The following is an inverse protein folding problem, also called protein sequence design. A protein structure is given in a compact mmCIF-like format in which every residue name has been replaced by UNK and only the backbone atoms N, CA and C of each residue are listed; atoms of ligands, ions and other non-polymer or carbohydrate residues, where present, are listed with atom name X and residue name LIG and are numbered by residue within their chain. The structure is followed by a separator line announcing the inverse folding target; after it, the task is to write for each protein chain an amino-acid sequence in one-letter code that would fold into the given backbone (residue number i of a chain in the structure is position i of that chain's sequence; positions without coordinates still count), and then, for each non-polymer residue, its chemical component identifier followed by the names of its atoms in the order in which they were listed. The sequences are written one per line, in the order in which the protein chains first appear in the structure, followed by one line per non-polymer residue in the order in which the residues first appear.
data_IF_357652018983
#
_entry.id   IF_357652018983
#
_cell.length_a   1.000
_cell.length_b   1.000
_cell.length_c   1.000
_cell.angle_alpha   90.00
_cell.angle_beta   90.00
_cell.angle_gamma   90.00
#
_symmetry.space_group_name_H-M   'P 1'
#
loop_
_entity.id
_entity.type
_entity.pdbx_description
1 polymer ?
#
# COMPACT_ATOMS: atom_id res chain seq x y z
N UNK A 1 -4.13 -22.14 12.22
CA UNK A 1 -4.02 -22.71 11.49
C UNK A 1 -4.09 -24.49 11.47
N UNK A 2 -3.07 -24.52 13.12
CA UNK A 2 -2.95 -25.68 13.78
C UNK A 2 -4.05 -26.48 13.96
N UNK A 3 -5.18 -25.81 14.57
CA UNK A 3 -6.69 -25.91 15.10
C UNK A 3 -7.05 -26.80 13.82
N UNK A 4 -7.04 -25.97 12.40
CA UNK A 4 -8.01 -26.03 11.33
C UNK A 4 -7.31 -27.27 11.05
N UNK A 5 -6.24 -27.32 10.74
CA UNK A 5 -6.03 -28.72 9.95
C UNK A 5 -5.62 -30.08 10.87
N UNK A 6 -5.36 -29.77 11.87
CA UNK A 6 -6.16 -31.16 12.82
C UNK A 6 -7.68 -31.46 13.12
N UNK A 7 -8.67 -30.28 12.95
CA UNK A 7 -9.68 -31.24 12.59
C UNK A 7 -10.07 -31.55 11.25
N UNK A 8 -9.70 -30.83 10.62
CA UNK A 8 -9.81 -31.69 9.00
C UNK A 8 -9.22 -33.12 8.99
N UNK A 9 -8.12 -33.43 9.54
CA UNK A 9 -7.78 -34.83 9.56
C UNK A 9 -8.31 -35.72 10.37
N UNK A 10 -9.09 -35.17 11.76
CA UNK A 10 -9.88 -35.95 12.55
C UNK A 10 -11.41 -36.08 11.63
N UNK A 11 -11.73 -35.07 10.86
CA UNK A 11 -12.77 -35.74 9.77
C UNK A 11 -12.54 -36.19 8.97
N UNK A 12 -11.18 -36.48 8.63
CA UNK A 12 -10.83 -37.47 7.17
C UNK A 12 -11.42 -38.91 7.33
N UNK A 13 -12.22 -39.18 6.81
CA UNK A 13 -12.21 -40.66 6.56
C UNK A 13 -13.17 -41.44 6.95
N UNK A 14 -13.97 -40.82 8.15
CA UNK A 14 -14.94 -40.94 9.15
C UNK A 14 -16.29 -41.50 8.65
N UNK A 15 -16.66 -43.08 8.48
CA UNK A 15 -17.93 -43.57 8.44
C UNK A 15 -19.52 -42.40 8.78
N UNK A 16 -20.14 -42.25 7.67
CA UNK A 16 -21.42 -41.73 8.89
C UNK A 16 -22.24 -42.83 9.54
N UNK A 17 -22.98 -42.32 10.68
CA UNK A 17 -23.32 -41.13 11.08
C UNK A 17 -22.77 -40.68 12.27
N UNK A 18 -22.93 -41.23 13.35
CA UNK A 18 -22.13 -40.45 14.90
C UNK A 18 -20.78 -41.39 14.95
N UNK A 19 -19.53 -40.56 15.50
CA UNK A 19 -18.39 -41.00 15.83
C UNK A 19 -17.68 -40.82 16.89
N UNK A 20 -17.35 -41.48 17.59
CA UNK A 20 -16.67 -41.11 18.63
C UNK A 20 -15.56 -39.85 18.44
N UNK A 21 -14.62 -40.04 17.58
CA UNK A 21 -13.56 -39.40 17.17
C UNK A 21 -14.32 -37.58 17.19
N UNK A 22 -15.07 -37.19 16.88
CA UNK A 22 -16.17 -36.26 16.42
C UNK A 22 -15.90 -34.79 17.90
N UNK A 23 -15.92 -36.31 18.83
CA UNK A 23 -15.89 -35.52 20.56
C UNK A 23 -14.67 -34.49 20.43
N UNK A 24 -13.60 -34.93 19.25
CA UNK A 24 -12.23 -34.12 19.93
C UNK A 24 -12.01 -32.79 18.68
N UNK A 25 -13.34 -32.24 18.32
CA UNK A 25 -13.73 -31.30 17.52
C UNK A 25 -14.16 -29.74 18.70
N UNK A 26 -14.56 -30.12 19.74
CA UNK A 26 -14.67 -28.96 21.09
C UNK A 26 -13.37 -28.55 21.46
N UNK A 27 -12.76 -28.98 21.71
CA UNK A 27 -11.69 -28.45 22.33
C UNK A 27 -10.63 -27.69 21.30
N UNK A 28 -10.60 -28.40 20.11
CA UNK A 28 -10.05 -26.85 19.34
C UNK A 28 -10.80 -25.70 19.14
N UNK A 29 -12.14 -25.79 18.87
CA UNK A 29 -13.31 -24.88 18.80
C UNK A 29 -13.27 -23.27 19.96
N UNK A 30 -13.00 -24.62 21.19
CA UNK A 30 -13.26 -23.50 21.96
C UNK A 30 -12.12 -22.70 22.46
N UNK A 31 -11.02 -23.01 21.99
CA UNK A 31 -9.95 -22.55 21.72
C UNK A 31 -9.57 -21.37 21.03
N UNK A 32 -9.85 -21.96 19.59
CA UNK A 32 -9.98 -20.59 18.73
C UNK A 32 -10.88 -19.85 18.99
N UNK A 33 -12.45 -20.22 19.77
CA UNK A 33 -12.85 -18.97 19.56
C UNK A 33 -12.51 -17.79 21.04
N UNK A 34 -11.62 -18.55 21.95
CA UNK A 34 -11.07 -17.68 22.98
C UNK A 34 -9.90 -16.89 22.66
N UNK A 35 -9.01 -17.43 21.79
CA UNK A 35 -8.16 -16.86 21.53
C UNK A 35 -8.30 -15.68 20.27
N UNK A 36 -9.07 -15.98 19.26
CA UNK A 36 -9.73 -14.93 18.63
C UNK A 36 -10.49 -13.67 19.39
N UNK A 37 -10.92 -14.13 20.49
CA UNK A 37 -11.87 -12.99 20.95
C UNK A 37 -10.68 -12.47 22.03
N UNK A 38 -9.61 -12.92 22.55
CA UNK A 38 -8.73 -12.17 22.89
C UNK A 38 -7.48 -11.20 22.29
N UNK A 39 -7.61 -11.95 21.19
CA UNK A 39 -6.30 -11.04 19.87
C UNK A 39 -7.52 -9.75 19.44
N UNK A 40 -8.79 -9.73 19.54
CA UNK A 40 -9.49 -9.27 19.05
C UNK A 40 -9.41 -7.67 19.75
N UNK A 41 -9.88 -8.11 20.96
CA UNK A 41 -9.65 -7.23 22.08
C UNK A 41 -8.32 -6.77 22.47
N UNK A 42 -7.25 -7.40 22.10
CA UNK A 42 -6.18 -6.39 21.96
C UNK A 42 -5.99 -6.07 21.17
N UNK A 43 -6.08 -5.92 19.66
CA UNK A 43 -5.51 -5.23 19.00
C UNK A 43 -6.57 -3.90 18.67
N UNK A 44 -7.47 -4.37 19.45
CA UNK A 44 -8.41 -2.89 19.25
C UNK A 44 -7.26 -2.05 20.26
N UNK A 45 -7.97 -2.38 20.97
CA UNK A 45 -6.72 -1.63 22.49
C UNK A 45 -5.43 -1.26 21.95
N UNK A 46 -4.76 -1.81 21.21
CA UNK A 46 -3.36 -1.56 20.44
C UNK A 46 -3.74 -0.60 19.31
N UNK A 47 -4.78 -0.66 18.41
CA UNK A 47 -5.01 0.53 18.07
C UNK A 47 -5.80 1.55 18.39
N UNK A 48 -6.14 1.74 19.37
CA UNK A 48 -7.20 3.07 19.78
C UNK A 48 -6.13 3.59 20.96
N UNK A 49 -5.02 3.08 21.27
CA UNK A 49 -3.86 3.73 21.90
C UNK A 49 -2.89 3.76 21.26
N UNK A 50 -2.72 3.86 19.98
CA UNK A 50 -1.36 4.08 18.71
C UNK A 50 -0.78 5.57 18.90
N UNK A 51 0.25 5.75 18.76
CA UNK A 51 0.56 7.09 18.50
C UNK A 51 1.52 7.26 17.13
N UNK A 52 1.07 8.00 16.54
CA UNK A 52 2.03 8.08 14.87
C UNK A 52 2.65 9.81 14.96
N UNK A 53 4.10 9.02 15.16
CA UNK A 53 4.95 10.23 14.54
C UNK A 53 4.84 10.59 13.74
N UNK A 54 3.91 11.78 13.11
CA UNK A 54 3.77 12.77 11.78
C UNK A 54 4.88 13.15 11.22
N UNK A 55 6.00 13.12 11.90
CA UNK A 55 7.34 14.31 11.57
C UNK A 55 8.36 13.21 10.73
N UNK A 56 8.44 12.24 11.78
CA UNK A 56 9.69 10.96 11.44
C UNK A 56 8.77 10.91 9.96
N UNK A 57 7.27 9.89 9.85
CA UNK A 57 7.02 9.88 8.88
C UNK A 57 7.13 10.50 7.46
N UNK A 58 6.95 12.41 7.61
CA UNK A 58 7.78 13.06 6.52
C UNK A 58 8.80 12.67 6.14
N UNK A 59 9.65 13.10 7.16
CA UNK A 59 11.04 12.55 7.17
C UNK A 59 11.65 11.67 6.84
N UNK A 60 10.75 10.60 6.59
CA UNK A 60 11.21 9.09 6.10
C UNK A 60 10.53 9.45 4.36
N UNK A 61 10.07 10.31 4.01
CA UNK A 61 10.27 10.45 2.19
C UNK A 61 11.01 11.19 1.93
N UNK A 62 11.32 10.46 0.68
CA UNK A 62 12.79 10.66 -0.11
C UNK A 62 12.18 10.85 -1.66
N UNK A 63 13.22 11.53 -1.83
CA UNK A 63 12.35 12.79 -3.55
C UNK A 63 12.41 11.17 -4.44
N UNK A 64 13.87 10.25 -4.35
CA UNK A 64 13.69 9.17 -5.36
C UNK A 64 13.04 8.42 -5.57
N UNK A 65 11.75 8.50 -4.48
CA UNK A 65 10.17 8.04 -4.39
C UNK A 65 9.59 8.72 -5.36
N UNK A 66 9.70 9.37 -5.90
CA UNK A 66 9.10 10.23 -6.91
C UNK A 66 9.51 9.91 -8.29
N UNK A 67 10.62 8.98 -8.49
CA UNK A 67 11.05 8.67 -9.53
C UNK A 67 9.82 8.29 -11.02
N UNK A 68 9.29 7.63 -10.03
CA UNK A 68 8.10 6.89 -10.99
C UNK A 68 6.83 7.63 -11.32
N UNK A 69 7.09 8.77 -10.46
CA UNK A 69 6.12 9.93 -10.96
C UNK A 69 5.98 10.88 -11.74
N UNK A 70 7.83 10.95 -11.82
CA UNK A 70 8.28 11.23 -13.27
C UNK A 70 8.18 10.54 -14.79
N UNK A 71 7.83 9.29 -14.35
CA UNK A 71 7.58 8.89 -15.58
C UNK A 71 6.19 8.47 -15.85
N UNK A 72 5.09 8.47 -14.60
CA UNK A 72 3.53 8.81 -15.14
C UNK A 72 3.52 10.13 -15.48
N UNK A 73 4.06 10.91 -15.43
CA UNK A 73 4.35 12.58 -15.80
C UNK A 73 4.44 12.65 -17.76
N UNK A 74 5.09 11.74 -17.92
CA UNK A 74 6.04 11.41 -19.88
C UNK A 74 4.85 10.65 -20.11
N UNK A 75 3.96 9.56 -19.61
CA UNK A 75 2.88 8.86 -20.15
C UNK A 75 2.41 9.28 -20.47
N UNK A 76 1.25 10.65 -18.88
CA UNK A 76 0.39 11.55 -19.79
C UNK A 76 0.44 12.50 -20.52
N UNK A 77 2.22 12.77 -21.04
CA UNK A 77 2.27 13.85 -22.23
C UNK A 77 2.40 12.81 -23.67
N UNK A 78 1.96 11.56 -23.42
CA UNK A 78 2.17 10.44 -24.42
C UNK A 78 3.17 9.84 -24.96
N UNK A 79 4.60 9.89 -24.01
CA UNK A 79 5.49 8.83 -23.91
C UNK A 79 5.22 7.49 -23.29
N UNK A 80 5.54 6.70 -25.14
CA UNK A 80 5.46 5.33 -24.59
C UNK A 80 6.08 4.79 -23.23
N UNK A 81 5.40 4.29 -22.40
CA UNK A 81 5.71 3.50 -21.08
C UNK A 81 7.12 3.04 -21.12
N UNK A 82 7.79 2.33 -21.82
CA UNK A 82 8.90 1.33 -22.50
C UNK A 82 10.06 2.37 -22.56
N UNK A 83 10.03 3.88 -22.86
CA UNK A 83 10.93 4.94 -22.85
C UNK A 83 10.70 6.14 -21.88
N UNK A 84 9.48 6.08 -20.64
CA UNK A 84 9.32 6.72 -19.56
C UNK A 84 10.40 6.78 -19.11
N UNK A 85 10.47 5.21 -18.35
CA UNK A 85 11.24 4.56 -17.58
C UNK A 85 12.78 4.39 -17.66
N UNK A 86 13.14 4.75 -19.01
CA UNK A 86 14.53 4.98 -19.39
C UNK A 86 14.85 6.48 -19.34
N UNK A 87 13.84 7.40 -19.69
CA UNK A 87 13.89 8.70 -19.13
C UNK A 87 14.20 9.00 -17.28
N UNK A 88 13.22 8.13 -16.96
CA UNK A 88 13.37 8.87 -15.77
C UNK A 88 14.77 8.09 -14.76
N UNK A 89 15.14 6.90 -15.12
CA UNK A 89 16.26 6.02 -14.79
C UNK A 89 17.18 7.39 -15.06
N UNK A 90 17.45 8.18 -16.05
CA UNK A 90 18.45 8.98 -16.65
C UNK A 90 18.43 10.08 -15.68
N UNK A 91 17.11 10.61 -15.11
CA UNK A 91 17.38 12.12 -14.17
C UNK A 91 17.18 11.17 -12.87
N UNK A 92 17.34 10.06 -12.29
CA UNK A 92 17.95 9.66 -11.39
C UNK A 92 19.22 9.78 -11.55
N UNK A 93 20.27 8.99 -12.73
CA UNK A 93 21.51 9.18 -12.82
C UNK A 93 22.04 10.34 -12.78
N UNK A 94 21.37 11.33 -13.35
CA UNK A 94 22.09 12.36 -13.85
C UNK A 94 21.66 13.33 -11.80
N UNK A 95 21.05 13.01 -11.55
CA UNK A 95 21.11 13.49 -10.01
C UNK A 95 22.03 13.06 -8.72
N UNK A 96 22.42 11.74 -9.62
CA UNK A 96 23.71 10.86 -8.37
C UNK A 96 24.54 11.80 -8.78
N UNK A 97 24.97 11.92 -10.81
CA UNK A 97 26.25 12.05 -10.91
C UNK A 97 26.37 13.83 -10.21
N UNK A 98 25.70 14.69 -9.88
CA UNK A 98 25.74 15.51 -9.53
C UNK A 98 25.69 15.76 -8.11
N UNK A 99 25.63 14.54 -7.69
CA UNK A 99 25.36 14.51 -5.72
C UNK A 99 24.02 15.23 -5.43
N UNK A 100 23.52 15.57 -5.88
CA UNK A 100 22.02 16.29 -5.79
C UNK A 100 20.18 15.45 -5.44
N UNK A 101 19.74 16.13 -5.28
CA UNK A 101 18.29 15.48 -4.96
C UNK A 101 17.56 15.59 -6.62
N UNK A 102 17.07 14.35 -6.71
CA UNK A 102 16.05 14.62 -8.12
C UNK A 102 15.34 15.98 -8.18
N UNK A 103 14.59 16.23 -7.05
CA UNK A 103 13.60 17.38 -7.30
C UNK A 103 14.55 18.69 -7.61
N UNK A 104 16.26 18.51 -7.02
CA UNK A 104 16.98 19.76 -7.19
C UNK A 104 17.18 20.32 -8.67
N UNK A 105 16.83 18.96 -9.51
CA UNK A 105 17.30 18.90 -10.83
C UNK A 105 16.29 20.07 -12.07
N UNK A 106 17.38 21.30 -12.19
CA UNK A 106 16.95 22.18 -13.38
C UNK A 106 16.07 22.27 -14.77
N UNK A 107 15.17 22.40 -14.96
CA UNK A 107 14.71 22.28 -16.03
C UNK A 107 15.77 22.15 -17.16
N UNK A 108 16.17 23.06 -17.44
CA UNK A 108 17.83 22.86 -18.60
C UNK A 108 18.03 21.46 -18.39
N UNK A 109 18.78 20.67 -17.42
CA UNK A 109 19.35 19.68 -17.07
C UNK A 109 18.03 18.49 -17.76
N UNK A 110 16.79 18.52 -17.35
CA UNK A 110 15.71 18.26 -17.58
C UNK A 110 15.38 18.13 -18.78
N UNK A 111 15.28 18.90 -19.67
CA UNK A 111 14.93 19.02 -20.93
C UNK A 111 16.81 18.72 -22.03
N UNK A 112 17.93 18.20 -21.23
CA UNK A 112 18.89 17.64 -21.90
C UNK A 112 18.32 16.30 -22.18
N UNK A 113 17.95 15.48 -21.36
CA UNK A 113 17.47 14.27 -21.31
C UNK A 113 16.14 13.97 -22.06
N UNK A 114 14.97 14.75 -22.12
CA UNK A 114 13.98 14.62 -22.82
C UNK A 114 13.41 16.24 -23.14
N UNK A 115 12.77 16.43 -24.35
CA UNK A 115 12.57 17.70 -25.04
C UNK A 115 11.03 17.78 -23.84
N UNK A 116 10.68 17.17 -23.69
CA UNK A 116 9.13 16.82 -23.07
C UNK A 116 8.78 17.55 -21.89
N UNK A 117 10.10 17.62 -21.11
CA UNK A 117 10.10 18.08 -19.83
C UNK A 117 9.83 19.73 -19.82
N UNK A 118 8.86 20.46 -19.16
CA UNK A 118 8.46 21.35 -19.35
C UNK A 118 8.46 21.82 -17.36
N UNK A 119 8.00 23.19 -17.36
CA UNK A 119 7.88 23.53 -15.86
C UNK A 119 6.77 23.61 -15.00
N UNK A 120 6.23 22.65 -15.46
CA UNK A 120 5.21 21.96 -14.84
C UNK A 120 5.68 20.65 -14.20
N UNK A 121 7.13 20.07 -14.18
CA UNK A 121 7.53 19.47 -13.27
C UNK A 121 7.64 19.11 -12.11
N UNK A 122 7.86 20.36 -11.60
CA UNK A 122 7.91 20.72 -10.55
C UNK A 122 7.17 20.53 -9.46
N UNK A 123 5.78 20.11 -9.98
CA UNK A 123 4.30 19.72 -9.73
C UNK A 123 4.57 18.35 -8.97
N UNK A 124 5.54 17.68 -9.91
CA UNK A 124 5.78 16.37 -10.03
C UNK A 124 6.16 15.61 -8.14
N UNK A 125 7.11 16.78 -7.60
CA UNK A 125 7.98 16.92 -6.75
C UNK A 125 7.28 16.81 -5.38
N UNK A 126 6.06 16.83 -5.65
CA UNK A 126 4.94 16.84 -4.22
C UNK A 126 4.71 15.81 -4.12
N UNK A 127 4.89 15.48 -2.58
CA UNK A 127 3.99 14.31 -2.06
C UNK A 127 2.61 14.09 -1.66
N UNK A 128 2.09 15.37 -1.44
CA UNK A 128 0.52 15.32 -1.39
C UNK A 128 -0.19 15.03 -2.92
N UNK A 129 0.31 15.67 -3.59
CA UNK A 129 0.12 15.45 -4.98
C UNK A 129 0.34 14.01 -5.94
N UNK A 130 1.43 13.41 -5.39
CA UNK A 130 1.57 12.16 -5.88
C UNK A 130 0.72 11.19 -5.33
N UNK A 131 0.05 11.68 -4.43
CA UNK A 131 -1.18 10.83 -3.23
C UNK A 131 -2.53 11.11 -4.23
N UNK A 132 -2.76 12.60 -4.27
CA UNK A 132 -4.09 12.74 -5.01
C UNK A 132 -4.19 12.45 -6.45
N UNK A 133 -3.07 12.08 -7.32
CA UNK A 133 -3.33 11.36 -8.48
C UNK A 133 -3.58 9.69 -8.76
N UNK A 134 -3.29 9.33 -7.37
CA UNK A 134 -3.79 7.90 -7.22
C UNK A 134 -5.67 7.71 -7.42
N UNK A 135 -5.90 8.49 -8.22
CA UNK A 135 -8.19 8.57 -8.30
C UNK A 135 -8.72 6.84 -8.66
N UNK A 136 -7.70 6.08 -9.22
CA UNK A 136 -8.37 4.79 -9.30
C UNK A 136 -9.22 4.21 -8.27
N UNK A 137 -10.14 3.67 -8.21
CA UNK A 137 -10.76 3.20 -6.53
C UNK A 137 -9.82 2.09 -6.23
N UNK A 138 -10.07 2.08 -4.93
CA UNK A 138 -8.59 1.72 -3.99
C UNK A 138 -7.54 2.52 -3.74
N UNK A 139 -7.76 3.67 -4.56
CA UNK A 139 -6.11 4.39 -4.58
C UNK A 139 -6.05 4.93 -3.30
N UNK A 140 -5.46 6.24 -2.68
CA UNK A 140 -4.73 6.75 -1.67
C UNK A 140 -5.35 8.18 -1.79
N UNK A 141 -6.06 8.94 -2.96
CA UNK A 141 -6.72 9.77 -2.79
C UNK A 141 -7.29 10.22 -1.74
N UNK A 142 -7.36 11.62 -1.28
CA UNK A 142 -8.15 12.11 0.44
C UNK A 142 -9.46 11.22 0.06
N UNK A 143 -10.50 12.53 -1.27
CA UNK A 143 -11.73 11.90 -0.90
C UNK A 143 -11.91 10.18 -1.13
N UNK A 144 -11.18 9.51 -1.90
CA UNK A 144 -11.70 8.27 -1.95
C UNK A 144 -11.42 7.29 -0.97
N UNK A 145 -10.24 7.99 0.19
CA UNK A 145 -9.89 7.44 1.86
C UNK A 145 -11.31 7.44 2.57
N UNK A 146 -11.54 8.60 2.42
CA UNK A 146 -13.16 9.16 3.09
C UNK A 146 -14.09 8.03 2.41
N UNK A 147 -14.66 7.88 0.98
CA UNK A 147 -15.34 7.22 0.66
C UNK A 147 -15.32 5.36 1.07
N UNK A 148 -14.13 5.13 1.07
CA UNK A 148 -13.35 4.18 2.03
C UNK A 148 -14.26 3.86 2.87
N UNK A 149 -14.12 4.64 4.01
CA UNK A 149 -14.15 4.41 5.10
C UNK A 149 -15.91 4.43 5.46
N UNK A 150 -16.79 5.53 4.82
CA UNK A 150 -18.24 5.61 4.31
C UNK A 150 -18.49 4.04 4.08
N UNK A 151 -17.88 3.29 3.04
CA UNK A 151 -18.35 2.16 2.70
C UNK A 151 -18.31 1.02 3.52
N UNK A 152 -17.12 0.82 4.19
CA UNK A 152 -16.52 0.08 5.82
C UNK A 152 -17.51 0.21 6.76
N UNK A 153 -17.80 1.85 6.73
CA UNK A 153 -19.52 1.61 8.17
C UNK A 153 -20.58 1.64 7.65
N UNK A 154 -21.02 1.26 6.10
CA UNK A 154 -22.15 0.79 5.55
C UNK A 154 -21.86 -0.80 5.45
N UNK A 155 -21.08 -1.23 5.71
CA UNK A 155 -21.25 -2.62 5.71
C UNK A 155 -21.18 -3.49 6.86
N UNK A 156 -20.35 -2.76 7.79
CA UNK A 156 -20.79 -2.50 9.17
C UNK A 156 -22.26 -2.76 9.98
N UNK A 157 -22.76 -1.76 9.08
CA UNK A 157 -24.10 -1.42 9.63
C UNK A 157 -25.72 -2.33 9.47
N UNK A 158 -25.48 -3.14 8.46
CA UNK A 158 -25.75 -4.65 8.00
C UNK A 158 -25.49 -6.02 8.92
#
# INVERSE_FOLDING_TARGET
MGQASGFLSTLKSLPTAYNKDIQESVEPLLDCVKTVSHCLRIAGGVLSTLQIDSEKMKAALTADMLATDVADYLVLKGVPFRQTHHIAGAVVRKAEEKGISIAELELPDLKQISPQFEADIVDVFDFERSVERRTAQGGHEPELSTRSNLCYRGLSCR
#
